data_IF_507250956248
#
_entry.id   IF_507250956248
#
_cell.length_a   1.000
_cell.length_b   1.000
_cell.length_c   1.000
_cell.angle_alpha   90.00
_cell.angle_beta   90.00
_cell.angle_gamma   90.00
#
_symmetry.space_group_name_H-M   'P 1'
#
loop_
_entity.id
_entity.type
_entity.pdbx_description
1 polymer ?
#
# COMPACT_ATOMS: atom_id res chain seq x y z
N UNK A 1 2.63 -9.84 -1.69
CA UNK A 1 2.52 -8.89 -1.47
C UNK A 1 3.20 -9.34 0.05
N UNK A 2 3.09 -10.27 1.15
CA UNK A 2 3.78 -10.94 2.47
C UNK A 2 5.13 -11.23 1.73
N UNK A 3 5.51 -12.25 0.90
CA UNK A 3 6.97 -12.76 1.03
C UNK A 3 7.03 -11.84 -0.18
N UNK A 4 6.81 -10.76 -0.70
CA UNK A 4 7.82 -9.73 -1.45
C UNK A 4 8.40 -8.60 -0.32
N UNK A 5 7.52 -8.70 1.04
CA UNK A 5 8.33 -8.05 1.90
C UNK A 5 8.84 -8.54 2.78
N UNK A 6 8.96 -9.98 3.06
CA UNK A 6 9.82 -10.65 3.74
C UNK A 6 11.41 -10.79 2.83
N UNK A 7 10.95 -11.10 1.37
CA UNK A 7 12.49 -11.14 0.76
C UNK A 7 13.05 -9.75 0.42
N UNK A 8 12.51 -8.73 0.39
CA UNK A 8 13.05 -7.37 0.84
C UNK A 8 13.42 -7.29 2.37
N UNK A 9 13.26 -8.04 3.25
CA UNK A 9 14.03 -7.81 4.24
C UNK A 9 15.07 -8.33 4.47
N UNK A 10 16.29 -7.38 4.96
CA UNK A 10 17.63 -8.64 5.43
C UNK A 10 17.07 -9.50 6.13
N UNK A 11 16.53 -9.52 6.88
CA UNK A 11 16.46 -10.41 8.08
C UNK A 11 15.13 -11.41 7.96
N UNK A 12 14.60 -11.55 6.70
CA UNK A 12 13.51 -12.50 6.37
C UNK A 12 11.76 -11.35 7.21
N UNK A 13 12.19 -10.91 8.01
CA UNK A 13 11.09 -10.29 9.30
C UNK A 13 10.48 -9.05 8.56
N UNK A 14 9.13 -9.54 8.40
CA UNK A 14 7.99 -8.42 8.19
C UNK A 14 8.08 -7.29 9.18
N UNK A 15 7.77 -6.21 8.79
CA UNK A 15 7.57 -5.09 9.79
C UNK A 15 6.65 -4.07 9.86
N UNK A 16 6.03 -3.68 10.64
CA UNK A 16 5.04 -2.33 10.54
C UNK A 16 5.64 -1.31 10.14
N UNK A 17 5.47 -1.00 8.88
CA UNK A 17 6.50 1.00 8.15
C UNK A 17 6.72 1.65 9.46
N UNK A 18 5.61 2.28 10.25
CA UNK A 18 5.41 2.69 11.16
C UNK A 18 6.06 2.70 12.44
N UNK A 19 5.64 1.64 12.84
CA UNK A 19 6.47 1.45 14.54
C UNK A 19 7.87 0.70 14.26
N UNK A 20 8.33 0.02 13.26
CA UNK A 20 9.42 -1.12 12.86
C UNK A 20 9.00 -2.69 13.97
N UNK A 21 7.67 -2.98 14.38
CA UNK A 21 7.32 -3.81 15.13
C UNK A 21 7.21 -4.79 14.25
N UNK A 22 7.85 -6.30 14.64
CA UNK A 22 7.68 -7.88 13.39
C UNK A 22 6.13 -7.44 14.03
N UNK A 23 5.76 -8.04 12.20
CA UNK A 23 4.16 -8.71 12.20
C UNK A 23 4.47 -10.44 12.13
N UNK A 24 3.60 -10.98 12.54
CA UNK A 24 3.39 -12.29 12.58
C UNK A 24 2.19 -12.52 11.75
N UNK A 25 2.35 -13.50 10.41
CA UNK A 25 1.56 -13.81 9.85
C UNK A 25 0.47 -14.61 9.79
N UNK A 26 0.59 -14.65 11.52
CA UNK A 26 -0.88 -15.54 11.54
C UNK A 26 -1.34 -15.04 12.63
N UNK A 27 -1.47 -13.24 12.92
CA UNK A 27 -2.08 -12.47 13.94
C UNK A 27 -2.35 -11.24 12.84
N UNK A 28 -3.61 -10.96 13.21
CA UNK A 28 -4.07 -9.67 12.68
C UNK A 28 -3.37 -8.49 11.84
N UNK A 29 -3.11 -8.65 10.72
CA UNK A 29 -2.70 -7.60 9.79
C UNK A 29 -3.34 -7.30 8.70
N UNK A 30 -3.25 -5.78 8.32
CA UNK A 30 -3.78 -5.59 7.01
C UNK A 30 -2.87 -4.99 6.02
N UNK A 31 -3.18 -5.34 4.61
CA UNK A 31 -2.96 -4.95 3.56
C UNK A 31 -2.95 -3.17 3.02
N UNK A 32 -1.92 -2.47 3.43
CA UNK A 32 -2.19 -1.29 3.57
C UNK A 32 -1.58 -1.20 2.24
N UNK A 33 -2.13 0.37 1.81
CA UNK A 33 -0.68 1.10 0.38
C UNK A 33 0.38 1.38 0.86
N UNK A 34 1.08 1.66 -0.31
CA UNK A 34 2.55 2.47 -0.18
C UNK A 34 2.22 4.31 -0.22
N UNK A 35 2.80 4.76 0.66
CA UNK A 35 2.82 6.45 0.63
C UNK A 35 2.65 6.88 -0.77
N UNK A 36 2.22 7.73 -1.17
CA UNK A 36 1.74 7.83 -2.76
C UNK A 36 1.08 6.80 -3.52
N UNK A 37 0.50 5.73 -2.90
CA UNK A 37 -0.44 4.64 -3.54
C UNK A 37 -2.21 4.42 -3.19
N UNK A 38 -2.57 5.74 -1.90
CA UNK A 38 -3.66 5.61 -1.57
C UNK A 38 -4.73 5.67 -2.77
N UNK A 39 -5.65 4.86 -2.48
CA UNK A 39 -6.85 4.67 -3.03
C UNK A 39 -7.63 6.04 -4.00
N UNK A 40 -7.44 7.23 -2.43
CA UNK A 40 -8.41 8.42 -3.18
C UNK A 40 -7.05 9.26 -4.13
N UNK A 41 -5.67 9.05 -3.91
CA UNK A 41 -4.64 9.62 -5.50
C UNK A 41 -4.81 8.61 -6.55
N UNK A 42 -4.94 6.95 -6.45
CA UNK A 42 -5.28 6.48 -7.47
C UNK A 42 -6.85 7.32 -8.28
N UNK A 43 -8.30 7.31 -7.58
CA UNK A 43 -9.21 7.75 -8.01
C UNK A 43 -8.97 9.27 -8.97
N UNK A 44 -8.40 10.09 -8.49
CA UNK A 44 -7.87 11.09 -8.65
C UNK A 44 -7.44 11.27 -10.09
N UNK A 45 -6.31 10.41 -10.25
CA UNK A 45 -5.46 10.13 -11.60
C UNK A 45 -6.26 9.52 -12.40
N UNK A 46 -7.35 8.26 -12.13
CA UNK A 46 -7.94 7.85 -12.79
C UNK A 46 -8.95 8.56 -13.79
N UNK A 47 -9.74 9.58 -12.74
CA UNK A 47 -10.86 10.77 -13.48
C UNK A 47 -9.71 11.64 -14.27
N UNK A 48 -8.05 12.06 -14.09
CA UNK A 48 -7.32 13.20 -14.94
C UNK A 48 -7.09 12.56 -16.45
N UNK A 49 -6.51 11.15 -16.31
CA UNK A 49 -6.51 10.24 -17.30
C UNK A 49 -7.44 9.95 -17.88
N UNK A 50 -8.90 9.76 -17.59
CA UNK A 50 -9.39 9.34 -18.18
C UNK A 50 -10.12 8.01 -18.64
N UNK A 51 -9.02 7.19 -18.03
CA UNK A 51 -8.42 5.66 -18.28
C UNK A 51 -9.84 4.84 -17.90
N UNK A 52 -10.02 3.37 -18.43
CA UNK A 52 -10.80 2.31 -18.22
C UNK A 52 -10.78 1.67 -16.98
N UNK A 53 -12.07 1.37 -16.54
CA UNK A 53 -12.20 0.76 -15.67
C UNK A 53 -11.25 -0.86 -15.43
N UNK A 54 -10.81 -1.37 -16.80
CA UNK A 54 -10.17 -2.39 -16.27
C UNK A 54 -8.54 -1.85 -16.24
N UNK A 55 -8.28 -0.71 -16.17
CA UNK A 55 -6.90 -0.21 -16.49
C UNK A 55 -7.15 0.12 -14.66
N UNK A 56 -7.84 0.80 -14.78
CA UNK A 56 -7.89 1.31 -13.07
C UNK A 56 -7.83 -0.19 -12.00
N UNK A 57 -8.05 -1.07 -12.45
CA UNK A 57 -8.28 -2.20 -11.59
C UNK A 57 -6.55 -3.38 -12.13
N UNK A 58 -6.33 -3.03 -13.28
CA UNK A 58 -4.69 -3.41 -13.44
C UNK A 58 -3.55 -2.91 -12.62
N UNK A 59 -3.72 -1.67 -12.83
CA UNK A 59 -2.67 -0.85 -12.03
C UNK A 59 -3.40 -1.08 -10.39
N UNK A 60 -4.25 -0.57 -10.16
CA UNK A 60 -5.25 -0.79 -8.41
C UNK A 60 -4.12 -2.14 -7.91
N UNK A 61 -4.72 -3.54 -8.68
CA UNK A 61 -4.59 -4.73 -8.14
C UNK A 61 -2.71 -4.82 -8.12
N UNK A 62 -2.06 -4.30 -8.33
CA UNK A 62 -0.27 -4.40 -8.62
C UNK A 62 0.48 -4.82 -6.52
N UNK A 63 0.77 -5.59 -6.87
CA UNK A 63 0.91 -6.17 -5.34
C UNK A 63 2.27 -5.47 -4.85
N UNK A 64 2.70 -4.50 -5.54
CA UNK A 64 3.97 -3.42 -4.94
C UNK A 64 3.76 -2.62 -4.78
N UNK A 65 2.46 -1.97 -5.34
CA UNK A 65 1.67 -0.80 -4.22
C UNK A 65 1.00 -0.76 -2.62
N UNK A 66 1.46 -2.26 -2.44
CA UNK A 66 0.82 -2.80 -1.40
C UNK A 66 1.98 -3.11 0.26
N UNK A 67 1.60 -3.27 1.36
CA UNK A 67 2.68 -3.05 2.57
C UNK A 67 1.59 -4.34 3.21
N UNK A 68 2.09 -5.30 4.12
CA UNK A 68 2.01 -5.28 5.44
C UNK A 68 1.99 -4.22 6.58
N UNK A 69 0.90 -4.33 7.21
CA UNK A 69 0.80 -2.95 8.22
C UNK A 69 -0.07 -3.73 10.06
N UNK A 70 0.18 -3.15 10.80
CA UNK A 70 -0.24 -3.29 11.83
C UNK A 70 -2.26 -2.98 11.70
N UNK A 71 -3.11 -2.84 12.12
CA UNK A 71 -4.48 -2.86 11.79
C UNK A 71 -4.57 -1.82 12.18
N UNK A 72 -3.72 -1.05 13.31
CA UNK A 72 -3.73 0.10 13.92
C UNK A 72 -2.95 1.02 13.26
N UNK A 73 -1.83 1.00 12.59
CA UNK A 73 -1.30 1.44 11.39
C UNK A 73 -1.70 1.92 10.12
N UNK A 74 -2.68 0.96 9.46
CA UNK A 74 -3.71 1.19 8.63
C UNK A 74 -5.04 2.02 8.66
N UNK A 75 -5.73 1.48 9.55
CA UNK A 75 -6.76 1.61 9.93
C UNK A 75 -6.91 2.89 11.13
N UNK A 76 -5.64 4.11 11.07
CA UNK A 76 -5.62 5.22 11.44
C UNK A 76 -5.00 5.87 10.79
N UNK A 77 -4.64 5.71 8.86
CA UNK A 77 -4.23 6.21 8.43
C UNK A 77 -2.82 6.80 8.27
N UNK A 78 -2.23 6.20 9.25
CA UNK A 78 -0.97 7.05 9.92
C UNK A 78 0.19 6.58 9.04
N UNK A 79 0.02 5.83 8.18
CA UNK A 79 1.72 5.62 7.29
C UNK A 79 1.10 6.02 5.62
N UNK A 80 -0.30 7.00 5.41
CA UNK A 80 -0.44 7.96 4.30
C UNK A 80 0.53 8.78 3.64
N UNK A 81 0.55 9.06 3.14
CA UNK A 81 1.14 10.40 2.25
C UNK A 81 -0.07 11.54 2.41
N UNK A 82 0.31 12.40 3.09
CA UNK A 82 -0.87 13.63 3.31
C UNK A 82 -0.50 14.68 2.20
N UNK A 83 0.49 14.44 1.53
CA UNK A 83 0.40 15.66 0.44
C UNK A 83 -0.42 15.58 -0.48
N UNK A 84 -0.53 17.06 -1.24
CA UNK A 84 -1.96 16.89 -2.02
C UNK A 84 -1.37 16.24 -3.67
N UNK A 85 -0.23 15.82 -3.78
CA UNK A 85 0.28 14.81 -4.79
C UNK A 85 -1.21 14.16 -5.20
N UNK A 86 -1.01 13.03 -6.53
CA UNK A 86 -2.20 12.45 -6.60
C UNK A 86 -1.06 11.27 -8.19
N UNK A 87 -2.10 10.16 -7.89
CA UNK A 87 -1.14 8.81 -8.82
C UNK A 87 -0.91 9.13 -10.03
N UNK A 88 -0.36 9.08 -11.11
CA UNK A 88 -0.66 9.46 -12.29
C UNK A 88 -0.50 8.21 -13.06
N UNK A 89 -0.22 6.60 -12.61
CA UNK A 89 -0.44 5.24 -13.50
C UNK A 89 0.89 4.92 -13.56
N UNK A 90 0.76 4.14 -13.79
CA UNK A 90 1.85 3.67 -14.65
C UNK A 90 2.41 3.11 -15.81
#
# INVERSE_FOLDING_TARGET
MWENAATKSSDGIVRDPLTNVPLNKAEPWDMGHKPGYEHWKHVRSAEARGISRKQFLDEFNKAEKYRPELPASNRGHLGEDTTDGYYLGD
#
